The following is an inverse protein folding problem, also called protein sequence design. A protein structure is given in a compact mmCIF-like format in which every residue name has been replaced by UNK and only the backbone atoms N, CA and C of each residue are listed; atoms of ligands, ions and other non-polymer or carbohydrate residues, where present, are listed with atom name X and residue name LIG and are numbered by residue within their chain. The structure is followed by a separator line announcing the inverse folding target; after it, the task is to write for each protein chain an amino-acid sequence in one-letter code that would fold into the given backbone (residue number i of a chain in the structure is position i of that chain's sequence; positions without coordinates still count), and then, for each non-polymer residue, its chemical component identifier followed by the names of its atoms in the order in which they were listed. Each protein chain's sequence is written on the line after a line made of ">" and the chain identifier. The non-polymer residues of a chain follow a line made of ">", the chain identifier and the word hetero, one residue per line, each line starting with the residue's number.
data_IF_582412875315
#
_entry.id   IF_582412875315
#
_cell.length_a   1.000
_cell.length_b   1.000
_cell.length_c   1.000
_cell.angle_alpha   90.00
_cell.angle_beta   90.00
_cell.angle_gamma   90.00
#
_symmetry.space_group_name_H-M   'P 1'
#
loop_
_entity.id
_entity.type
_entity.pdbx_description
1 polymer ?
#
# COMPACT_ATOMS: atom_id res chain seq x y z
N UNK A 1 3.01 2.73 -14.51
CA UNK A 1 2.78 3.93 -14.35
C UNK A 1 1.07 3.89 -14.12
N UNK A 2 0.87 3.68 -12.96
CA UNK A 2 -0.93 4.28 -12.43
C UNK A 2 -0.58 3.89 -10.86
N UNK A 3 0.02 4.76 -10.03
CA UNK A 3 -0.55 5.01 -8.30
C UNK A 3 -1.44 6.01 -8.82
N UNK A 4 -2.64 5.61 -8.61
CA UNK A 4 -4.11 6.67 -8.34
C UNK A 4 -3.51 7.73 -7.31
N UNK A 5 -3.74 9.05 -7.59
CA UNK A 5 -3.08 9.85 -6.26
C UNK A 5 -3.28 9.59 -4.61
N UNK A 6 -1.82 9.63 -4.08
CA UNK A 6 -1.96 8.91 -2.42
C UNK A 6 -1.57 10.90 -2.15
N UNK A 7 -2.69 11.85 -2.28
CA UNK A 7 -2.56 12.78 -2.01
C UNK A 7 -1.48 12.94 -1.04
N UNK A 8 -0.03 13.58 -0.73
CA UNK A 8 0.50 13.66 1.00
C UNK A 8 -0.25 14.87 1.61
N UNK A 9 -1.11 15.55 0.65
CA UNK A 9 -1.95 16.71 1.98
C UNK A 9 -2.79 15.96 2.32
N UNK A 10 -3.39 15.03 2.21
CA UNK A 10 -4.32 14.19 3.26
C UNK A 10 -3.64 13.76 4.40
N UNK A 11 -2.39 13.66 4.26
CA UNK A 11 -1.45 13.29 5.63
C UNK A 11 -1.50 14.88 6.29
N UNK A 12 -2.11 15.94 6.65
CA UNK A 12 -1.42 17.26 7.50
C UNK A 12 -0.99 16.89 8.57
N UNK A 13 -0.06 17.34 9.05
CA UNK A 13 0.63 17.31 10.25
C UNK A 13 0.30 16.37 11.25
N UNK A 14 0.88 15.06 11.24
CA UNK A 14 0.87 13.75 11.90
C UNK A 14 -0.20 12.81 11.56
N UNK A 15 -0.66 13.16 10.06
CA UNK A 15 -2.02 12.37 9.76
C UNK A 15 -1.74 10.64 9.55
N UNK A 16 -2.88 10.27 8.88
CA UNK A 16 -2.78 8.26 8.82
C UNK A 16 -3.74 8.60 8.01
N UNK A 17 -3.11 8.00 6.75
CA UNK A 17 -4.64 7.54 5.23
C UNK A 17 -4.14 5.84 5.19
N UNK A 18 -5.17 5.57 5.44
CA UNK A 18 -5.55 3.99 4.70
C UNK A 18 -6.01 4.12 3.18
N UNK A 19 -5.37 3.40 2.30
CA UNK A 19 -6.18 3.01 0.95
C UNK A 19 -6.12 1.21 1.05
N UNK A 20 -7.81 1.11 0.32
CA UNK A 20 -8.19 -0.26 -0.11
C UNK A 20 -8.20 0.11 -1.56
N UNK A 21 -7.05 -0.60 -2.21
CA UNK A 21 -7.31 -0.99 -3.71
C UNK A 21 -6.64 -2.16 -4.25
N UNK A 22 -6.79 -2.59 -5.48
CA UNK A 22 -6.40 -3.53 -6.03
C UNK A 22 -5.35 -3.46 -6.66
N UNK A 23 -4.21 -3.73 -6.55
CA UNK A 23 -2.79 -3.69 -6.64
C UNK A 23 -2.26 -5.23 -7.80
N UNK A 24 -2.03 -4.44 -8.88
CA UNK A 24 -1.27 -5.32 -9.98
C UNK A 24 -0.09 -5.23 -10.18
N UNK A 25 0.16 -6.42 -10.39
CA UNK A 25 1.54 -7.23 -10.39
C UNK A 25 2.56 -7.12 -8.78
N UNK A 26 1.73 -7.47 -7.40
CA UNK A 26 1.94 -7.08 -6.46
C UNK A 26 3.46 -7.26 -6.29
N UNK A 27 4.46 -6.35 -6.29
CA UNK A 27 6.08 -6.95 -6.01
C UNK A 27 6.38 -5.83 -4.90
N UNK A 28 7.88 -6.49 -4.81
CA UNK A 28 8.83 -5.16 -4.17
C UNK A 28 9.06 -4.09 -4.69
N UNK A 29 9.16 -4.19 -5.65
CA UNK A 29 9.11 -2.97 -6.64
C UNK A 29 7.86 -2.18 -6.73
N UNK A 30 7.22 -2.42 -6.19
CA UNK A 30 5.88 -1.37 -6.36
C UNK A 30 6.37 -0.49 -4.80
N UNK A 31 6.55 -0.92 -3.71
CA UNK A 31 7.16 -0.36 -2.61
C UNK A 31 7.89 0.85 -3.09
N UNK A 32 9.27 0.19 -3.92
CA UNK A 32 9.99 1.64 -4.51
C UNK A 32 9.69 2.64 -5.44
N UNK A 33 8.36 1.84 -6.57
CA UNK A 33 7.49 3.13 -6.67
C UNK A 33 6.80 3.84 -5.83
N UNK A 34 6.03 3.87 -5.17
CA UNK A 34 5.40 4.23 -4.55
C UNK A 34 6.57 5.54 -3.34
N UNK A 35 7.51 4.94 -2.75
CA UNK A 35 8.61 6.04 -2.68
C UNK A 35 9.18 7.06 -3.38
N UNK A 36 8.80 6.70 -4.70
CA UNK A 36 9.69 7.56 -5.95
C UNK A 36 8.68 8.54 -6.07
N UNK A 37 7.28 7.81 -6.06
CA UNK A 37 6.56 8.41 -5.99
C UNK A 37 5.93 10.09 -5.04
N UNK A 38 6.15 9.30 -4.15
CA UNK A 38 6.23 10.46 -2.85
C UNK A 38 7.22 11.32 -2.95
N UNK A 39 8.37 11.25 -2.90
CA UNK A 39 9.09 11.76 -3.22
C UNK A 39 9.33 13.27 -4.21
N UNK A 40 8.53 12.29 -5.26
CA UNK A 40 8.51 13.67 -6.95
C UNK A 40 7.68 14.39 -6.79
N UNK A 41 6.41 13.93 -5.74
CA UNK A 41 5.21 15.25 -5.46
C UNK A 41 6.10 16.43 -4.24
N UNK A 42 6.84 16.53 -3.94
CA UNK A 42 6.97 17.32 -2.60
C UNK A 42 7.87 18.64 -3.19
N UNK A 43 8.74 18.32 -4.37
CA UNK A 43 9.44 18.95 -5.11
C UNK A 43 8.55 20.25 -5.91
N UNK A 44 7.33 20.75 -5.54
CA UNK A 44 6.37 21.22 -6.03
C UNK A 44 5.96 22.38 -5.08
N UNK A 45 6.32 23.11 -4.27
CA UNK A 45 6.19 24.24 -3.91
C UNK A 45 5.44 24.53 -2.93
N UNK A 46 5.35 23.43 -1.46
CA UNK A 46 4.77 23.42 -0.28
C UNK A 46 5.53 23.13 0.79
N UNK A 47 5.91 24.09 1.69
CA UNK A 47 6.48 23.87 3.22
C UNK A 47 6.36 22.61 3.69
N UNK A 48 6.62 21.41 3.09
CA UNK A 48 6.15 20.26 4.05
C UNK A 48 7.45 19.39 4.26
N UNK A 49 8.82 19.95 3.74
CA UNK A 49 10.09 18.86 3.95
C UNK A 49 10.63 18.70 5.02
N UNK A 50 9.86 18.74 6.35
CA UNK A 50 10.03 18.42 7.67
C UNK A 50 9.88 17.38 8.46
N UNK A 51 9.56 16.31 7.07
CA UNK A 51 8.57 15.47 8.09
C UNK A 51 8.79 14.07 7.12
N UNK A 52 9.22 13.12 7.95
CA UNK A 52 9.53 11.71 7.30
C UNK A 52 8.17 10.94 7.31
N UNK A 53 7.83 9.73 6.45
CA UNK A 53 6.72 9.12 6.46
C UNK A 53 7.06 7.35 6.72
N UNK A 54 6.16 6.45 7.26
CA UNK A 54 6.45 5.47 7.14
C UNK A 54 5.09 5.05 6.42
N UNK A 55 5.00 3.74 5.63
CA UNK A 55 4.05 3.23 5.53
C UNK A 55 4.27 1.38 4.78
N UNK A 56 3.26 1.20 5.02
CA UNK A 56 3.21 -0.63 5.07
C UNK A 56 2.26 -0.76 3.95
N UNK A 57 2.20 -0.96 2.97
CA UNK A 57 1.68 -1.89 1.64
C UNK A 57 1.39 -3.76 2.60
N UNK A 58 0.05 -4.12 2.52
CA UNK A 58 -0.58 -5.27 2.58
C UNK A 58 -1.13 -6.17 1.40
N UNK A 59 -0.87 -6.85 1.06
CA UNK A 59 -1.32 -7.52 -0.18
C UNK A 59 -1.34 -9.26 -0.01
N UNK A 60 -2.25 -9.72 -0.76
CA UNK A 60 -2.53 -10.86 -0.20
C UNK A 60 -1.17 -12.27 -0.81
N UNK A 61 -1.10 -13.13 -0.17
CA UNK A 61 0.23 -14.25 0.04
C UNK A 61 -0.12 -14.57 -1.34
N UNK A 62 -1.38 -15.23 -2.03
CA UNK A 62 -2.37 -15.92 -2.84
C UNK A 62 -3.15 -14.59 -3.62
N UNK A 63 -2.11 -14.06 -4.31
CA UNK A 63 -2.72 -12.67 -5.54
C UNK A 63 -3.64 -13.67 -5.94
N UNK A 64 -4.91 -13.06 -7.04
CA UNK A 64 -5.81 -13.89 -8.01
C UNK A 64 -4.82 -13.80 -9.33
N UNK A 65 -4.85 -14.72 -10.12
CA UNK A 65 -4.28 -14.49 -11.75
C UNK A 65 -5.25 -13.30 -12.68
N UNK A 66 -4.68 -13.25 -13.73
CA UNK A 66 -5.21 -12.74 -14.85
C UNK A 66 -6.84 -12.92 -14.36
N UNK A 67 -7.07 -14.17 -14.92
CA UNK A 67 -8.52 -14.77 -15.96
C UNK A 67 -9.21 -14.68 -14.83
N UNK A 68 -9.04 -14.99 -13.28
CA UNK A 68 -9.77 -14.98 -12.26
C UNK A 68 -10.07 -13.58 -12.14
N UNK A 69 -8.94 -12.83 -12.13
CA UNK A 69 -9.42 -11.19 -12.16
C UNK A 69 -10.46 -11.15 -13.35
N UNK A 70 -10.16 -11.05 -14.34
CA UNK A 70 -11.21 -10.42 -15.63
C UNK A 70 -12.83 -11.25 -15.32
N UNK A 71 -12.61 -12.09 -15.46
CA UNK A 71 -14.20 -13.63 -14.66
C UNK A 71 -14.66 -12.65 -13.73
N UNK A 72 -14.47 -12.21 -13.10
CA UNK A 72 -14.55 -11.24 -11.65
C UNK A 72 -15.58 -10.06 -12.01
N UNK A 73 -14.91 -9.56 -12.96
CA UNK A 73 -15.01 -7.82 -14.02
C UNK A 73 -16.03 -7.96 -15.24
N UNK A 74 -16.13 -9.15 -15.99
CA UNK A 74 -16.90 -9.27 -17.30
C UNK A 74 -18.09 -9.70 -16.57
N UNK A 75 -19.20 -9.19 -17.03
CA UNK A 75 -21.08 -9.80 -17.23
C UNK A 75 -21.54 -10.80 -17.90
N UNK A 76 -20.39 -10.94 -19.05
CA UNK A 76 -20.62 -11.60 -19.77
C UNK A 76 -19.23 -12.29 -20.68
N UNK A 77 -19.41 -13.41 -21.52
CA UNK A 77 -18.14 -13.97 -22.01
C UNK A 77 -17.15 -12.58 -22.77
N UNK A 78 -17.90 -11.92 -23.54
CA UNK A 78 -17.15 -10.78 -24.52
C UNK A 78 -16.57 -9.77 -23.72
N UNK A 79 -17.15 -9.02 -22.20
CA UNK A 79 -16.37 -8.30 -21.86
C UNK A 79 -15.10 -9.30 -20.78
N UNK A 80 -15.11 -10.77 -20.48
CA UNK A 80 -14.01 -11.16 -20.44
C UNK A 80 -13.13 -11.22 -21.12
N UNK A 81 -13.17 -11.17 -22.94
CA UNK A 81 -12.39 -11.24 -23.59
C UNK A 81 -11.27 -10.09 -23.67
N UNK A 82 -12.42 -8.87 -23.62
CA UNK A 82 -11.89 -7.68 -23.03
C UNK A 82 -10.99 -7.00 -22.30
N UNK A 83 -11.40 -7.49 -20.97
CA UNK A 83 -10.46 -7.66 -20.13
C UNK A 83 -9.41 -8.29 -20.19
N UNK A 84 -9.46 -9.95 -20.36
CA UNK A 84 -8.25 -10.30 -20.88
C UNK A 84 -7.38 -10.01 -22.18
N UNK A 85 -7.58 -9.19 -22.88
CA UNK A 85 -7.16 -8.32 -24.00
C UNK A 85 -5.92 -7.42 -23.13
N UNK A 86 -6.74 -6.17 -22.44
CA UNK A 86 -6.52 -5.70 -21.41
C UNK A 86 -5.47 -5.67 -20.66
N UNK A 87 -5.61 -6.91 -19.50
CA UNK A 87 -4.46 -7.10 -18.73
C UNK A 87 -3.58 -7.80 -19.37
N UNK A 88 -3.42 -8.84 -20.39
CA UNK A 88 -1.91 -9.04 -21.67
C UNK A 88 -1.64 -7.59 -21.71
N UNK A 89 -2.03 -6.99 -22.57
CA UNK A 89 -1.40 -5.77 -23.21
C UNK A 89 -0.62 -4.66 -22.34
N UNK A 90 -0.98 -5.13 -21.20
CA UNK A 90 -0.78 -4.57 -19.43
C UNK A 90 0.13 -4.93 -18.73
N UNK A 91 0.50 -6.40 -19.52
CA UNK A 91 1.23 -7.55 -18.82
C UNK A 91 1.16 -7.71 -17.30
N UNK A 92 -0.13 -7.22 -16.77
CA UNK A 92 -0.74 -7.89 -15.67
C UNK A 92 -1.12 -8.57 -15.37
N UNK A 93 -0.50 -10.11 -14.57
CA UNK A 93 -0.20 -11.25 -14.81
C UNK A 93 -0.99 -12.08 -12.92
N UNK A 94 -0.91 -10.91 -11.99
CA UNK A 94 -1.95 -11.40 -11.03
C UNK A 94 -1.92 -9.56 -10.42
N UNK A 95 -2.98 -9.94 -10.17
CA UNK A 95 -3.53 -8.68 -9.01
C UNK A 95 -3.91 -9.62 -7.51
N UNK A 96 -3.49 -8.56 -6.89
CA UNK A 96 -4.29 -8.55 -5.19
C UNK A 96 -4.81 -7.39 -4.38
N UNK A 97 -5.73 -7.33 -3.96
CA UNK A 97 -6.75 -6.67 -3.09
C UNK A 97 -6.28 -6.97 -2.20
N UNK A 98 -5.81 -5.22 -1.72
CA UNK A 98 -4.93 -5.30 -0.61
C UNK A 98 -4.91 -3.54 -0.18
N UNK A 99 -3.99 -3.37 0.95
CA UNK A 99 -4.40 -2.15 1.98
C UNK A 99 -2.68 -1.64 1.85
N UNK A 100 -3.05 -0.66 1.80
CA UNK A 100 -1.77 0.78 2.08
C UNK A 100 -2.31 1.54 3.15
N UNK A 101 -1.29 1.59 4.11
CA UNK A 101 -1.24 2.47 5.02
C UNK A 101 -0.24 3.75 4.98
N UNK A 102 -0.32 4.58 5.31
CA UNK A 102 0.84 6.00 5.75
C UNK A 102 0.74 6.02 6.85
N UNK A 103 1.61 6.67 7.43
CA UNK A 103 1.58 7.65 8.48
C UNK A 103 2.48 8.95 8.47
N UNK A 104 2.85 9.88 8.64
CA UNK A 104 3.44 10.96 8.87
C UNK A 104 3.86 10.43 10.42
N UNK A 105 5.51 10.74 10.21
CA UNK A 105 6.30 10.41 11.52
C UNK A 105 6.58 12.16 12.25
N UNK A 106 5.83 12.59 13.41
CA UNK A 106 6.21 13.82 13.73
C UNK A 106 8.02 13.98 14.20
N UNK A 107 8.54 14.45 13.74
CA UNK A 107 10.19 14.22 13.62
C UNK A 107 10.50 15.10 15.13
N UNK A 108 11.16 14.29 15.56
CA UNK A 108 11.80 14.22 17.11
C UNK A 108 13.30 15.37 16.91
N UNK A 109 13.05 16.70 17.40
CA UNK A 109 14.04 17.80 17.15
C UNK A 109 15.12 17.38 17.62
N UNK A 110 15.73 16.34 17.08
CA UNK A 110 17.67 16.13 16.98
C UNK A 110 17.54 16.40 15.57
N UNK A 111 18.69 17.15 15.86
CA UNK A 111 18.57 18.75 14.11
C UNK A 111 20.23 17.95 13.02
N UNK A 112 19.63 16.82 12.28
CA UNK A 112 20.05 15.70 11.09
C UNK A 112 19.21 16.23 10.33
N UNK A 113 19.29 16.52 9.61
CA UNK A 113 18.86 17.23 7.97
C UNK A 113 18.17 15.81 7.37
N UNK A 114 17.73 14.49 7.97
CA UNK A 114 17.63 13.32 7.46
C UNK A 114 16.48 13.64 6.26
N UNK A 115 16.75 13.26 4.83
CA UNK A 115 15.75 13.81 3.94
C UNK A 115 13.80 13.18 4.22
N UNK A 116 13.09 13.91 3.68
CA UNK A 116 12.09 13.78 4.00
C UNK A 116 10.96 12.60 3.05
N UNK A 117 11.70 11.21 3.27
CA UNK A 117 11.57 10.32 2.34
C UNK A 117 10.50 9.81 3.11
N UNK A 118 9.62 9.07 2.12
CA UNK A 118 8.33 7.74 2.74
C UNK A 118 9.42 6.16 2.61
N UNK A 119 9.73 5.69 3.33
CA UNK A 119 9.70 4.38 3.89
C UNK A 119 8.71 3.55 3.91
N UNK A 120 8.76 2.63 2.83
CA UNK A 120 7.64 1.56 2.46
C UNK A 120 8.14 -0.16 3.36
N UNK A 121 7.20 -0.55 4.00
CA UNK A 121 7.14 -1.80 4.10
C UNK A 121 6.62 -3.09 3.26
N UNK A 122 6.97 -4.21 2.87
CA UNK A 122 5.95 -4.85 2.51
C UNK A 122 5.72 -6.16 3.22
N UNK A 123 4.37 -6.45 3.39
CA UNK A 123 3.81 -7.20 4.16
C UNK A 123 2.88 -8.22 3.73
N UNK A 124 2.79 -10.30 3.21
CA UNK A 124 1.87 -10.50 3.20
C UNK A 124 0.92 -11.18 4.22
N UNK A 125 -0.30 -10.94 3.33
CA UNK A 125 -1.35 -11.36 3.91
C UNK A 125 -2.07 -12.98 4.13
N UNK A 126 -1.82 -13.49 5.05
CA UNK A 126 -1.77 -15.21 4.73
C UNK A 126 -3.49 -15.09 4.48
N UNK A 127 -3.16 -16.38 4.11
CA UNK A 127 -5.00 -17.03 3.16
C UNK A 127 -5.32 -17.48 4.87
N UNK A 128 -6.24 -17.49 5.16
CA UNK A 128 -7.52 -18.02 5.94
C UNK A 128 -7.93 -18.87 5.23
N UNK A 129 -8.83 -19.64 6.03
CA UNK A 129 -9.76 -20.80 5.88
C UNK A 129 -11.09 -20.33 5.40
N UNK A 130 -11.14 -18.77 5.46
CA UNK A 130 -12.10 -18.07 4.60
C UNK A 130 -11.68 -17.69 3.29
N UNK A 131 -10.58 -18.04 2.89
CA UNK A 131 -9.88 -17.96 1.50
C UNK A 131 -8.66 -16.63 1.67
N UNK A 132 -8.23 -16.28 0.55
CA UNK A 132 -6.85 -15.37 0.65
C UNK A 132 -6.86 -13.67 0.08
N UNK A 133 -8.08 -13.30 0.90
CA UNK A 133 -8.58 -11.92 0.01
C UNK A 133 -8.41 -10.75 1.05
N UNK A 134 -7.71 -9.88 1.12
CA UNK A 134 -7.85 -9.07 1.50
C UNK A 134 -8.69 -7.85 1.86
N UNK A 135 -10.28 -8.48 2.02
CA UNK A 135 -11.73 -7.15 2.30
C UNK A 135 -11.58 -6.79 3.23
N UNK A 136 -12.32 -5.35 4.00
CA UNK A 136 -13.01 -5.16 4.96
C UNK A 136 -14.39 -5.91 5.73
N UNK A 137 -14.27 -7.25 5.07
CA UNK A 137 -15.69 -8.23 5.67
C UNK A 137 -14.49 -9.37 6.34
N UNK A 138 -13.34 -9.75 5.40
CA UNK A 138 -12.54 -10.57 6.21
C UNK A 138 -12.00 -10.62 7.06
N UNK A 139 -12.67 -10.67 8.77
CA UNK A 139 -12.42 -10.71 9.68
C UNK A 139 -10.49 -10.91 10.32
N UNK A 140 -10.39 -11.99 9.34
CA UNK A 140 -9.10 -12.83 9.72
C UNK A 140 -8.08 -11.87 9.13
N UNK A 141 -8.21 -11.44 7.96
CA UNK A 141 -7.56 -10.23 7.42
C UNK A 141 -7.28 -8.80 8.14
N UNK A 142 -8.35 -8.33 8.63
CA UNK A 142 -8.42 -7.08 9.31
C UNK A 142 -7.50 -7.83 10.86
N UNK A 143 -7.82 -8.44 11.45
CA UNK A 143 -6.98 -8.81 12.69
C UNK A 143 -5.82 -9.22 12.44
N UNK A 144 -5.15 -9.81 11.16
CA UNK A 144 -3.67 -9.96 10.96
C UNK A 144 -3.43 -8.37 10.55
N UNK A 145 -3.85 -7.57 9.53
CA UNK A 145 -3.33 -6.40 9.32
C UNK A 145 -3.13 -5.26 10.71
N UNK A 146 -4.34 -5.12 11.50
CA UNK A 146 -4.66 -4.32 12.57
C UNK A 146 -3.08 -5.17 13.85
N UNK A 147 -2.66 -6.22 14.03
CA UNK A 147 -1.76 -6.46 14.47
C UNK A 147 -0.27 -5.96 14.15
N UNK A 148 -0.66 -6.76 12.82
CA UNK A 148 1.15 -6.29 12.20
C UNK A 148 1.49 -4.83 12.20
N UNK A 149 0.34 -4.19 12.43
CA UNK A 149 0.31 -2.62 11.80
C UNK A 149 0.79 -1.86 13.36
N UNK A 150 0.23 -2.75 14.48
CA UNK A 150 0.41 -2.04 15.86
C UNK A 150 1.89 -2.23 16.50
N UNK A 151 2.28 -3.64 15.97
CA UNK A 151 3.97 -4.20 15.86
C UNK A 151 4.88 -3.09 15.40
N UNK A 152 4.34 -2.50 14.11
CA UNK A 152 5.11 -1.61 13.42
C UNK A 152 5.43 -0.31 13.84
N UNK A 153 4.19 0.10 14.81
CA UNK A 153 4.47 1.66 15.12
C UNK A 153 4.79 1.45 16.31
N UNK A 154 4.31 0.20 17.07
CA UNK A 154 4.87 0.04 18.59
C UNK A 154 6.56 -0.06 18.55
N UNK A 155 6.93 -0.59 17.94
CA UNK A 155 8.20 -1.04 17.75
C UNK A 155 9.27 0.78 17.69
N UNK A 156 8.19 1.70 16.91
CA UNK A 156 8.71 2.80 17.32
C UNK A 156 8.66 3.77 18.23
N UNK A 157 8.23 3.08 19.11
CA UNK A 157 7.49 3.76 20.62
C UNK A 157 8.51 3.45 21.58
N UNK A 158 9.38 2.60 21.46
CA UNK A 158 10.23 1.64 22.58
C UNK A 158 11.73 2.24 22.35
N UNK A 159 11.88 3.71 22.38
CA UNK A 159 13.46 3.65 22.89
C UNK A 159 13.41 5.16 23.77
N UNK A 160 12.56 4.89 25.03
CA UNK A 160 13.12 5.23 26.28
C UNK A 160 13.38 4.47 27.35
N UNK A 161 15.07 5.48 27.55
CA UNK A 161 15.81 4.23 28.14
C UNK A 161 16.03 3.78 29.24
N UNK A 162 16.78 2.62 28.94
CA UNK A 162 17.83 2.37 30.11
C UNK A 162 18.81 2.27 29.90
#
# INVERSE_FOLDING_TARGET
>A
KNILEMSPKLVHSCGFVGIVSEFMNPSESLCLKIEQWWSTKQGSGCDHSEFGAFGVLFTNQEPIDASTYAGRRADNDDEYHVWMSHLSKCCITSVSPGLLYIQRQQQQATGESNSSCLAMKHALVPKSVKGSIWTPQNSDAVHFTQRCWMELIGSNGTSTGM
#
